data_IF_672110118694
#
_entry.id   IF_672110118694
#
_cell.length_a   1.000
_cell.length_b   1.000
_cell.length_c   1.000
_cell.angle_alpha   90.00
_cell.angle_beta   90.00
_cell.angle_gamma   90.00
#
_symmetry.space_group_name_H-M   'P 1'
#
loop_
_entity.id
_entity.type
_entity.pdbx_description
1 polymer ?
#
# COMPACT_ATOMS: atom_id res chain seq x y z
N UNK A 1 37.95 -1.26 -21.16
CA UNK A 1 37.17 -0.40 -21.24
C UNK A 1 36.08 -0.93 -21.00
N UNK A 2 35.64 -2.32 -21.11
CA UNK A 2 33.86 -3.02 -20.22
C UNK A 2 34.24 -3.08 -18.70
N UNK A 3 35.31 -3.01 -18.47
CA UNK A 3 35.01 -3.33 -16.66
C UNK A 3 34.61 -1.99 -16.16
N UNK A 4 35.06 -0.76 -16.58
CA UNK A 4 35.07 0.44 -16.48
C UNK A 4 33.17 1.09 -16.59
N UNK A 5 32.59 0.95 -17.43
CA UNK A 5 31.47 0.73 -17.68
C UNK A 5 30.75 0.16 -16.93
N UNK A 6 31.17 -1.32 -16.68
CA UNK A 6 30.65 -2.42 -15.82
C UNK A 6 30.06 -1.58 -14.67
N UNK A 7 31.32 -1.13 -13.69
CA UNK A 7 31.68 -0.52 -12.64
C UNK A 7 30.78 1.24 -12.48
N UNK A 8 31.03 1.74 -13.41
CA UNK A 8 30.13 2.72 -13.47
C UNK A 8 28.32 3.20 -13.76
N UNK A 9 28.13 1.46 -14.63
CA UNK A 9 26.29 1.11 -14.75
C UNK A 9 25.86 0.80 -13.01
N UNK A 10 26.65 0.39 -12.61
CA UNK A 10 26.56 -0.49 -10.85
C UNK A 10 25.96 0.63 -10.12
N UNK A 11 27.62 1.82 -9.86
CA UNK A 11 27.33 2.85 -8.90
C UNK A 11 26.06 3.66 -9.07
N UNK A 12 25.85 3.54 -10.96
CA UNK A 12 24.09 4.77 -10.99
C UNK A 12 23.31 4.11 -10.54
N UNK A 13 22.84 2.49 -10.42
CA UNK A 13 21.86 1.59 -9.93
C UNK A 13 22.13 2.07 -8.55
N UNK A 14 22.85 1.52 -7.79
CA UNK A 14 23.10 2.00 -6.52
C UNK A 14 22.77 3.32 -6.19
N UNK A 15 22.94 4.48 -6.69
CA UNK A 15 22.54 5.75 -6.55
C UNK A 15 21.46 5.59 -6.70
N UNK A 16 20.29 5.29 -7.41
CA UNK A 16 19.29 5.08 -7.96
C UNK A 16 18.00 4.25 -7.10
N UNK A 17 18.58 3.18 -6.66
CA UNK A 17 17.60 2.69 -5.87
C UNK A 17 18.84 3.35 -3.93
N UNK A 18 18.96 3.86 -3.83
CA UNK A 18 19.79 4.65 -2.60
C UNK A 18 18.57 6.15 -2.25
N UNK A 19 18.58 6.60 -3.31
CA UNK A 19 17.27 7.80 -3.53
C UNK A 19 16.29 7.51 -3.51
N UNK A 20 15.58 6.06 -4.40
CA UNK A 20 14.66 5.25 -3.95
C UNK A 20 14.09 4.79 -2.26
N UNK A 21 15.14 4.44 -1.75
CA UNK A 21 15.05 3.65 -0.41
C UNK A 21 14.43 5.39 0.28
N UNK A 22 15.93 6.49 0.49
CA UNK A 22 15.68 7.86 1.08
C UNK A 22 13.84 8.25 0.92
N UNK A 23 13.58 8.27 -0.31
CA UNK A 23 12.16 8.92 -0.79
C UNK A 23 10.76 8.15 -0.05
N UNK A 24 11.18 6.40 0.56
CA UNK A 24 9.85 5.74 0.91
C UNK A 24 10.44 5.74 2.43
N UNK A 25 11.75 5.76 2.66
CA UNK A 25 12.16 6.28 4.55
C UNK A 25 11.29 7.16 4.79
N UNK A 26 11.29 8.24 3.95
CA UNK A 26 11.12 9.97 4.67
C UNK A 26 9.74 9.02 4.77
N UNK A 27 9.15 8.90 3.40
CA UNK A 27 7.21 8.72 4.21
C UNK A 27 6.86 7.97 4.88
N UNK A 28 7.39 7.52 5.53
CA UNK A 28 7.26 7.02 6.83
C UNK A 28 6.66 7.74 7.95
N UNK A 29 7.79 8.93 7.99
CA UNK A 29 6.76 9.76 8.98
C UNK A 29 6.01 10.58 8.77
N UNK A 30 5.22 10.58 7.19
CA UNK A 30 3.79 10.65 6.70
C UNK A 30 2.86 9.98 8.34
N UNK A 31 2.79 9.22 9.05
CA UNK A 31 1.82 8.46 9.47
C UNK A 31 2.26 9.07 11.40
N UNK A 32 3.29 9.34 11.69
CA UNK A 32 3.46 10.19 12.58
C UNK A 32 2.56 11.56 13.28
N UNK A 33 2.36 11.87 12.48
CA UNK A 33 1.86 13.28 12.26
C UNK A 33 -0.13 13.18 13.29
N UNK A 34 -0.01 13.82 14.11
CA UNK A 34 -1.87 13.84 14.53
C UNK A 34 -2.27 14.66 14.38
N UNK A 35 -2.27 15.41 13.26
CA UNK A 35 -3.48 16.60 13.15
C UNK A 35 -3.07 16.23 11.22
N UNK A 36 -4.76 16.50 10.74
CA UNK A 36 -4.72 16.26 8.82
C UNK A 36 -3.92 17.76 8.45
N UNK A 37 -3.91 18.77 8.86
CA UNK A 37 -3.05 19.77 8.21
C UNK A 37 -1.78 19.65 8.21
N UNK A 38 -0.90 19.39 9.50
CA UNK A 38 0.29 19.05 8.96
C UNK A 38 1.07 17.52 8.14
N UNK A 39 0.09 16.65 8.45
CA UNK A 39 -0.05 15.26 7.40
C UNK A 39 0.01 16.25 6.04
N UNK A 40 -1.24 17.04 5.80
CA UNK A 40 -1.18 17.13 4.16
C UNK A 40 0.11 18.30 3.74
N UNK A 41 0.92 19.21 4.89
CA UNK A 41 1.30 20.16 4.40
C UNK A 41 3.00 18.97 3.50
N UNK A 42 3.31 18.16 4.94
CA UNK A 42 4.13 17.56 4.68
C UNK A 42 3.34 16.65 3.32
N UNK A 43 2.95 16.38 2.92
CA UNK A 43 2.28 15.61 1.84
C UNK A 43 2.87 16.26 0.27
N UNK A 44 2.77 17.22 0.79
CA UNK A 44 2.56 18.61 -0.53
C UNK A 44 4.56 18.50 -0.85
N UNK A 45 4.91 18.81 0.30
CA UNK A 45 6.46 18.60 0.26
C UNK A 45 7.01 17.36 -0.25
N UNK A 46 6.89 16.18 -0.12
CA UNK A 46 7.50 14.71 0.12
C UNK A 46 7.12 14.40 -1.50
N UNK A 47 5.57 15.10 -2.17
CA UNK A 47 4.98 14.60 -3.08
C UNK A 47 5.85 15.14 -4.15
N UNK A 48 6.11 16.53 -4.10
CA UNK A 48 7.05 17.66 -4.83
C UNK A 48 8.30 16.64 -4.84
N UNK A 49 9.22 16.28 -4.31
CA UNK A 49 10.49 15.63 -4.11
C UNK A 49 9.97 14.37 -4.39
N UNK A 50 9.36 13.24 -4.31
CA UNK A 50 9.14 12.14 -5.31
C UNK A 50 8.70 12.34 -6.81
N UNK A 51 8.07 13.33 -7.04
CA UNK A 51 7.94 13.30 -8.21
C UNK A 51 9.11 13.94 -9.11
N UNK A 52 9.89 14.65 -8.98
CA UNK A 52 11.30 15.29 -8.99
C UNK A 52 12.10 14.16 -9.35
N UNK A 53 11.97 12.92 -8.56
CA UNK A 53 13.41 12.19 -8.35
C UNK A 53 13.74 11.24 -9.33
N UNK A 54 12.92 11.94 -10.94
CA UNK A 54 13.87 11.11 -11.76
C UNK A 54 13.21 9.50 -12.22
N UNK A 55 12.69 8.95 -10.71
CA UNK A 55 12.64 7.75 -10.50
C UNK A 55 10.97 7.27 -10.93
N UNK A 56 11.07 6.26 -12.28
CA UNK A 56 9.52 6.26 -13.23
C UNK A 56 8.72 5.77 -11.75
N UNK A 57 9.09 4.78 -11.14
CA UNK A 57 8.50 4.13 -10.45
C UNK A 57 7.67 4.91 -9.30
N UNK A 58 8.93 5.27 -8.85
CA UNK A 58 8.26 6.22 -7.36
C UNK A 58 7.40 7.20 -7.77
N UNK A 59 7.64 7.98 -9.38
CA UNK A 59 6.87 9.03 -9.52
C UNK A 59 5.38 8.50 -9.96
N UNK A 60 5.51 7.16 -10.42
CA UNK A 60 3.96 6.26 -10.46
C UNK A 60 2.95 6.82 -8.92
N UNK A 61 3.70 5.76 -7.71
CA UNK A 61 3.47 5.49 -6.85
C UNK A 61 3.01 6.81 -6.17
N UNK A 62 3.34 8.15 -6.13
CA UNK A 62 3.14 9.52 -5.83
C UNK A 62 2.36 10.30 -6.71
N UNK A 63 1.66 9.61 -8.01
CA UNK A 63 0.27 10.09 -8.38
C UNK A 63 -0.42 9.08 -7.85
N UNK A 64 -0.44 8.22 -7.86
CA UNK A 64 -1.57 7.91 -6.93
C UNK A 64 -1.83 7.85 -5.64
N UNK A 65 -1.04 7.83 -5.10
CA UNK A 65 -1.05 8.91 -3.57
C UNK A 65 -1.63 10.09 -3.67
N UNK A 66 -1.39 10.70 -4.30
CA UNK A 66 -1.85 12.43 -4.74
C UNK A 66 -3.65 12.34 -5.44
N UNK A 67 -4.06 11.11 -5.87
CA UNK A 67 -5.15 10.59 -6.10
C UNK A 67 -6.10 10.69 -5.59
N UNK A 68 -5.34 10.03 -4.42
CA UNK A 68 -6.26 9.51 -3.48
C UNK A 68 -6.02 10.14 -1.94
N UNK A 69 -5.39 11.21 -2.21
CA UNK A 69 -4.90 12.10 -1.21
C UNK A 69 -6.08 12.32 0.03
N UNK A 70 -6.80 13.04 -0.52
CA UNK A 70 -8.47 13.41 0.42
C UNK A 70 -8.55 11.70 1.27
N UNK A 71 -8.75 10.63 0.92
CA UNK A 71 -9.33 9.57 1.88
C UNK A 71 -8.19 8.91 2.63
N UNK A 72 -6.45 8.98 2.49
CA UNK A 72 -5.48 9.25 3.54
C UNK A 72 -5.97 9.54 4.47
N UNK A 73 -5.94 11.38 4.06
CA UNK A 73 -6.03 12.53 4.97
C UNK A 73 -6.73 11.71 6.15
N UNK A 74 -8.35 11.36 5.63
CA UNK A 74 -9.25 11.06 6.61
C UNK A 74 -8.50 9.90 7.85
N UNK A 75 -7.36 9.09 7.45
CA UNK A 75 -6.88 8.47 8.57
C UNK A 75 -6.66 9.39 9.72
N UNK A 76 -6.19 10.50 9.60
CA UNK A 76 -5.59 11.45 11.01
C UNK A 76 -7.14 12.08 11.54
N UNK A 77 -8.41 12.36 11.01
CA UNK A 77 -9.61 12.13 11.68
C UNK A 77 -10.12 11.29 12.49
N UNK A 78 -9.64 9.76 12.29
CA UNK A 78 -10.42 8.98 12.80
C UNK A 78 -9.86 7.74 13.47
N UNK A 79 -8.37 7.86 12.67
CA UNK A 79 -7.44 6.56 12.87
C UNK A 79 -7.68 5.43 12.78
N UNK A 80 -9.04 5.19 12.02
CA UNK A 80 -9.06 3.76 11.63
C UNK A 80 -8.48 3.17 10.71
N UNK A 81 -7.85 1.86 10.92
CA UNK A 81 -6.70 1.02 10.14
C UNK A 81 -6.96 0.10 9.28
N UNK A 82 -6.83 -0.43 8.52
CA UNK A 82 -7.37 -1.02 7.40
C UNK A 82 -7.45 -2.88 7.77
N UNK A 83 -7.11 -3.44 9.27
CA UNK A 83 -6.73 -4.31 10.06
C UNK A 83 -7.76 -5.32 10.17
N UNK A 84 -8.99 -4.60 10.00
CA UNK A 84 -10.64 -5.31 10.35
C UNK A 84 -10.69 -5.39 8.69
N UNK A 85 -10.53 -5.12 7.92
CA UNK A 85 -10.99 -5.16 6.30
C UNK A 85 -10.07 -6.28 5.91
N UNK A 86 -8.71 -6.15 6.12
CA UNK A 86 -7.50 -7.15 6.15
C UNK A 86 -7.83 -8.60 6.58
N UNK A 87 -8.41 -8.41 7.63
CA UNK A 87 -8.77 -10.03 8.86
C UNK A 87 -9.53 -10.57 8.24
N UNK A 88 -10.90 -9.38 7.44
CA UNK A 88 -12.05 -10.45 6.59
C UNK A 88 -11.69 -10.92 5.29
N UNK A 89 -10.55 -9.98 4.64
CA UNK A 89 -9.96 -10.59 3.46
C UNK A 89 -9.20 -11.22 3.61
N UNK A 90 -8.44 -11.68 4.62
CA UNK A 90 -7.89 -12.92 5.24
C UNK A 90 -8.60 -14.37 5.43
N UNK A 91 -9.46 -14.45 5.47
CA UNK A 91 -9.96 -15.01 6.13
C UNK A 91 -11.44 -15.96 4.73
N UNK A 92 -11.48 -14.76 4.14
CA UNK A 92 -12.29 -15.60 3.01
C UNK A 92 -11.28 -16.00 1.57
N UNK A 93 -9.87 -15.58 2.06
CA UNK A 93 -9.22 -16.33 1.17
C UNK A 93 -8.94 -17.48 1.75
N UNK A 94 -8.68 -17.69 2.92
CA UNK A 94 -8.56 -18.84 3.72
C UNK A 94 -10.15 -19.98 3.45
N UNK A 95 -11.27 -19.29 2.95
CA UNK A 95 -11.85 -20.17 2.85
C UNK A 95 -11.96 -21.10 1.44
N UNK A 96 -11.61 -19.44 0.44
CA UNK A 96 -11.32 -20.13 -1.26
C UNK A 96 -9.74 -21.41 -1.03
N UNK A 97 -9.05 -21.12 -0.28
CA UNK A 97 -7.81 -22.14 -0.29
C UNK A 97 -8.00 -23.32 -0.12
N UNK A 98 -8.36 -22.94 1.15
CA UNK A 98 -9.21 -24.60 1.78
C UNK A 98 -10.14 -25.84 0.82
N UNK A 99 -11.09 -24.52 0.19
CA UNK A 99 -11.78 -25.24 -1.05
C UNK A 99 -11.28 -25.72 -2.21
N UNK A 100 -9.85 -25.33 -2.52
CA UNK A 100 -9.18 -25.67 -3.64
C UNK A 100 -9.58 -24.57 -4.89
N UNK A 101 -10.05 -23.34 -4.30
CA UNK A 101 -11.10 -22.62 -5.56
C UNK A 101 -12.08 -22.96 -5.68
N UNK A 102 -13.15 -22.49 -6.01
CA UNK A 102 -14.16 -22.39 -6.43
C UNK A 102 -14.66 -21.73 -7.80
N UNK A 103 -15.43 -23.26 -8.85
CA UNK A 103 -15.55 -23.00 -10.23
C UNK A 103 -17.01 -22.25 -10.19
N UNK A 104 -18.12 -21.66 -9.42
CA UNK A 104 -18.72 -21.13 -9.61
C UNK A 104 -18.65 -20.00 -8.50
N UNK A 105 -19.34 -18.74 -8.04
CA UNK A 105 -18.95 -17.69 -7.79
C UNK A 105 -20.07 -17.79 -6.77
N UNK A 106 -21.62 -18.31 -6.90
CA UNK A 106 -22.58 -18.62 -6.24
C UNK A 106 -22.23 -18.89 -4.81
N UNK A 107 -21.84 -20.72 -4.97
CA UNK A 107 -20.96 -21.48 -3.99
C UNK A 107 -19.95 -20.45 -3.19
N UNK A 108 -19.26 -19.67 -4.09
CA UNK A 108 -18.42 -18.70 -2.87
C UNK A 108 -19.07 -17.94 -1.88
N UNK A 109 -19.71 -17.61 -2.71
CA UNK A 109 -20.85 -15.95 -1.87
C UNK A 109 -21.42 -17.23 -1.07
N UNK A 110 -21.62 -18.52 -1.35
CA UNK A 110 -22.90 -19.24 -0.12
C UNK A 110 -21.50 -19.56 0.68
N UNK A 111 -20.74 -19.89 0.77
CA UNK A 111 -19.19 -20.43 1.49
C UNK A 111 -19.06 -19.03 2.39
N UNK A 112 -18.65 -18.05 1.61
CA UNK A 112 -18.65 -16.68 2.53
C UNK A 112 -19.63 -16.73 3.75
N UNK A 113 -20.82 -16.26 2.85
CA UNK A 113 -22.00 -15.84 4.12
C UNK A 113 -22.33 -16.93 5.27
N UNK A 114 -21.90 -18.74 4.94
CA UNK A 114 -22.12 -19.37 5.98
C UNK A 114 -20.55 -19.20 6.69
N UNK A 115 -19.52 -18.99 6.73
CA UNK A 115 -18.58 -18.67 7.71
C UNK A 115 -18.80 -17.51 7.92
N UNK A 116 -19.00 -16.25 7.61
CA UNK A 116 -18.58 -14.48 8.10
C UNK A 116 -20.06 -14.45 7.81
N UNK A 117 -21.19 -15.10 7.99
CA UNK A 117 -22.17 -14.17 7.67
C UNK A 117 -22.70 -14.21 8.93
N UNK A 118 -22.36 -14.53 10.35
CA UNK A 118 -22.76 -14.54 11.80
C UNK A 118 -24.36 -15.77 11.86
N UNK A 119 -24.55 -16.47 11.19
CA UNK A 119 -25.64 -17.40 11.15
C UNK A 119 -25.22 -18.41 12.52
N UNK A 120 -26.33 -18.60 13.58
CA UNK A 120 -26.03 -19.24 14.47
C UNK A 120 -26.08 -20.52 14.19
N UNK A 121 -25.68 -21.48 14.00
CA UNK A 121 -25.21 -22.95 14.08
C UNK A 121 -24.88 -23.75 14.72
N UNK A 122 -25.41 -23.32 16.28
CA UNK A 122 -24.92 -24.38 16.95
C UNK A 122 -26.62 -24.22 17.41
N UNK A 123 -26.99 -25.75 17.65
CA UNK A 123 -28.85 -25.86 18.66
C UNK A 123 -28.68 -25.25 20.25
#
# INVERSE_FOLDING_TARGET
DKQKEAFNSLKLNLYKVGKGWQIKEAFRYFWSYSYKGNAEKFFKRWYFWATHSKLKPIIKVAKMLYKNIKYILTYFAHRITNAGSESINSSIQKIKSNARGFRNFDFFRVAILFHLGGLDVYP
#
